data_IF_924035981214
#
_entry.id   IF_924035981214
#
_cell.length_a   1.000
_cell.length_b   1.000
_cell.length_c   1.000
_cell.angle_alpha   90.00
_cell.angle_beta   90.00
_cell.angle_gamma   90.00
#
_symmetry.space_group_name_H-M   'P 1'
#
loop_
_entity.id
_entity.type
_entity.pdbx_description
1 polymer ?
#
# COMPACT_ATOMS: atom_id res chain seq x y z
N UNK A 1 1.78 3.49 3.39
CA UNK A 1 2.34 1.97 4.17
C UNK A 1 1.83 1.58 5.52
N UNK A 2 0.67 1.58 5.70
CA UNK A 2 -0.28 1.31 6.91
C UNK A 2 0.43 -0.21 7.66
N UNK A 3 0.27 -1.61 6.82
CA UNK A 3 0.58 -2.57 7.61
C UNK A 3 1.93 -2.63 8.61
N UNK A 4 2.56 -2.20 7.28
CA UNK A 4 4.32 -1.84 7.38
C UNK A 4 4.38 -1.46 8.93
N UNK A 5 3.73 -0.24 8.95
CA UNK A 5 4.26 0.67 10.19
C UNK A 5 3.71 0.14 11.04
N UNK A 6 2.63 -0.81 11.09
CA UNK A 6 1.79 -1.22 12.64
C UNK A 6 2.85 -3.05 12.85
N UNK A 7 2.95 -3.86 11.78
CA UNK A 7 3.40 -5.08 12.21
C UNK A 7 5.55 -5.30 11.83
N UNK A 8 5.40 -4.15 10.99
CA UNK A 8 6.82 -4.54 10.87
C UNK A 8 7.86 -3.80 12.08
N UNK A 9 8.98 -4.62 12.27
CA UNK A 9 9.87 -4.13 13.20
C UNK A 9 10.56 -2.32 12.52
N UNK A 10 11.07 -2.34 13.54
CA UNK A 10 11.87 -0.86 13.21
C UNK A 10 13.18 -1.00 13.75
N UNK A 11 14.32 -0.65 12.66
CA UNK A 11 15.44 -0.09 13.10
C UNK A 11 15.63 1.20 13.27
N UNK A 12 16.05 1.52 14.09
CA UNK A 12 15.77 3.00 14.68
C UNK A 12 14.46 3.36 14.54
N UNK A 13 14.21 4.26 13.59
CA UNK A 13 13.27 5.45 13.15
C UNK A 13 12.81 4.56 11.93
N UNK A 14 13.67 4.50 10.98
CA UNK A 14 13.31 3.54 9.68
C UNK A 14 12.44 2.43 9.79
N UNK A 15 11.66 1.97 8.86
CA UNK A 15 10.81 1.06 8.68
C UNK A 15 11.50 -0.10 8.16
N UNK A 16 11.50 -1.18 8.73
CA UNK A 16 12.53 -2.35 8.21
C UNK A 16 11.13 -3.50 7.61
N UNK A 17 11.36 -3.28 6.29
CA UNK A 17 10.90 -4.43 5.51
C UNK A 17 11.35 -5.57 6.08
N UNK A 18 10.90 -6.67 6.49
CA UNK A 18 11.34 -7.94 6.63
C UNK A 18 10.07 -8.94 5.78
N UNK A 19 10.56 -9.76 4.81
CA UNK A 19 9.59 -10.87 3.97
C UNK A 19 9.06 -11.76 5.26
N UNK A 20 9.48 -12.15 6.50
CA UNK A 20 9.14 -12.85 7.08
C UNK A 20 7.76 -12.79 7.93
N UNK A 21 8.19 -11.08 8.31
CA UNK A 21 7.27 -10.19 9.68
C UNK A 21 6.24 -9.55 8.66
N UNK A 22 6.54 -9.04 7.47
CA UNK A 22 5.25 -7.90 7.17
C UNK A 22 5.07 -8.59 5.75
N UNK A 23 5.60 -9.60 5.06
CA UNK A 23 5.09 -10.14 4.07
C UNK A 23 4.45 -11.29 4.27
N UNK A 24 4.80 -12.16 5.24
CA UNK A 24 4.14 -13.55 4.95
C UNK A 24 2.81 -13.01 5.80
N UNK A 25 2.79 -12.01 6.85
CA UNK A 25 1.20 -11.96 7.48
C UNK A 25 0.37 -10.94 6.81
N UNK A 26 1.00 -10.37 5.88
CA UNK A 26 -0.20 -9.33 5.05
C UNK A 26 -1.21 -10.10 5.24
N UNK A 27 -2.43 -9.98 5.40
CA UNK A 27 -3.85 -10.55 5.10
C UNK A 27 -4.34 -10.15 4.18
N UNK A 28 -3.83 -10.60 3.13
CA UNK A 28 -4.12 -10.33 1.62
C UNK A 28 -5.24 -11.40 1.01
N UNK A 29 -6.79 -10.48 0.89
CA UNK A 29 -7.76 -11.21 0.59
C UNK A 29 -7.67 -11.95 -0.73
N UNK A 30 -8.58 -12.50 -1.26
CA UNK A 30 -8.52 -12.77 -2.43
C UNK A 30 -9.16 -12.37 -3.58
N UNK A 31 -8.57 -11.72 -4.22
CA UNK A 31 -8.32 -10.57 -5.56
C UNK A 31 -8.84 -10.97 -6.44
N UNK A 32 -10.05 -10.81 -6.76
CA UNK A 32 -10.52 -11.10 -8.45
C UNK A 32 -9.58 -10.52 -9.59
N UNK A 33 -9.48 -11.50 -10.38
CA UNK A 33 -8.83 -11.16 -12.25
C UNK A 33 -9.17 -9.62 -12.39
N UNK A 34 -10.39 -9.28 -12.06
CA UNK A 34 -10.64 -8.04 -12.70
C UNK A 34 -9.96 -6.36 -11.76
N UNK A 35 -9.81 -6.85 -10.17
CA UNK A 35 -9.17 -5.90 -9.66
C UNK A 35 -7.77 -6.29 -9.70
N UNK A 36 -7.26 -7.48 -9.55
CA UNK A 36 -5.53 -7.51 -10.22
C UNK A 36 -5.20 -6.73 -11.44
N UNK A 37 -6.18 -7.05 -12.31
CA UNK A 37 -5.95 -5.92 -13.95
C UNK A 37 -5.93 -4.69 -13.29
N UNK A 38 -6.57 -3.90 -12.61
CA UNK A 38 -6.98 -2.28 -11.97
C UNK A 38 -5.41 -2.25 -11.38
N UNK A 39 -4.85 -3.06 -10.24
CA UNK A 39 -4.07 -2.58 -9.73
C UNK A 39 -2.82 -2.37 -10.05
N UNK A 40 -2.56 -3.56 -11.61
CA UNK A 40 -1.42 -3.70 -12.17
C UNK A 40 -1.83 -2.83 -13.22
N UNK A 41 -2.90 -2.02 -13.62
CA UNK A 41 -2.86 -0.93 -14.63
C UNK A 41 -2.52 0.22 -13.95
N UNK A 42 -2.92 0.28 -12.27
CA UNK A 42 -2.30 1.67 -11.54
C UNK A 42 -1.09 1.44 -11.44
N UNK A 43 -0.13 0.24 -11.14
CA UNK A 43 1.25 -0.08 -10.62
C UNK A 43 1.93 0.60 -12.17
N UNK A 44 1.32 0.45 -13.25
CA UNK A 44 1.94 0.83 -14.77
C UNK A 44 1.72 2.03 -14.63
N UNK A 45 0.66 3.00 -14.05
CA UNK A 45 0.80 3.96 -14.31
C UNK A 45 1.57 5.49 -13.00
N UNK A 46 1.73 4.74 -12.09
CA UNK A 46 2.70 5.32 -10.62
C UNK A 46 4.11 5.08 -11.58
N UNK A 47 4.50 3.61 -12.05
CA UNK A 47 5.82 3.72 -12.76
C UNK A 47 6.15 4.88 -13.77
N UNK A 48 5.08 5.39 -14.70
CA UNK A 48 5.09 6.47 -15.74
C UNK A 48 5.51 7.35 -14.87
N UNK A 49 4.54 7.78 -13.47
CA UNK A 49 4.82 9.33 -13.02
C UNK A 49 6.33 9.52 -12.75
N UNK A 50 7.00 8.56 -12.77
CA UNK A 50 8.25 8.16 -12.24
C UNK A 50 9.48 8.93 -13.27
N UNK A 51 9.02 8.22 -14.64
CA UNK A 51 9.50 8.62 -15.53
C UNK A 51 9.46 9.96 -16.04
N UNK A 52 8.22 10.71 -15.82
CA UNK A 52 8.24 12.15 -16.01
C UNK A 52 8.73 13.15 -15.02
N UNK A 53 9.15 12.46 -13.76
CA UNK A 53 9.55 13.39 -12.71
C UNK A 53 11.02 13.48 -12.98
N UNK A 54 12.03 12.80 -13.94
CA UNK A 54 13.47 12.82 -14.73
C UNK A 54 14.26 12.13 -13.93
N UNK A 55 15.11 12.23 -14.53
CA UNK A 55 16.59 11.00 -14.06
C UNK A 55 16.98 11.88 -12.41
N UNK A 56 16.04 11.59 -11.60
CA UNK A 56 16.18 11.49 -10.57
C UNK A 56 16.55 10.04 -9.69
N UNK A 57 17.55 9.73 -8.43
CA UNK A 57 17.31 8.62 -7.89
C UNK A 57 15.57 8.72 -7.33
N UNK A 58 15.37 7.22 -7.22
CA UNK A 58 14.04 6.76 -6.42
C UNK A 58 14.42 7.47 -4.87
N UNK A 59 15.18 7.60 -4.37
CA UNK A 59 15.30 8.35 -2.79
C UNK A 59 15.01 9.83 -2.97
N UNK A 60 15.27 10.50 -3.85
CA UNK A 60 15.41 11.85 -3.77
C UNK A 60 13.83 12.19 -4.18
N UNK A 61 13.38 11.18 -5.30
CA UNK A 61 11.65 11.76 -5.49
C UNK A 61 10.76 11.53 -4.68
N UNK A 62 11.13 10.55 -3.35
CA UNK A 62 10.45 10.41 -2.32
C UNK A 62 10.40 11.07 -0.68
N UNK A 63 11.74 12.07 -0.79
CA UNK A 63 12.31 12.88 0.05
C UNK A 63 11.89 14.45 -0.48
N UNK A 64 11.22 14.81 -1.37
CA UNK A 64 10.44 15.91 -1.89
C UNK A 64 9.02 16.28 -1.49
N UNK A 65 9.44 16.97 -0.69
CA UNK A 65 8.10 17.67 0.36
C UNK A 65 7.89 19.20 -0.32
N UNK A 66 6.61 18.99 -0.74
CA UNK A 66 5.91 18.07 -1.47
C UNK A 66 6.15 17.01 -2.00
N UNK A 67 5.49 15.83 -2.44
CA UNK A 67 5.75 15.12 -3.62
C UNK A 67 5.20 15.93 -4.54
N UNK A 68 5.81 15.38 -5.79
CA UNK A 68 5.38 15.86 -7.48
C UNK A 68 4.16 15.35 -7.47
N UNK A 69 3.31 16.47 -7.97
CA UNK A 69 1.78 16.54 -8.22
C UNK A 69 1.15 15.39 -8.99
N UNK A 70 1.89 14.84 -9.95
CA UNK A 70 2.02 13.77 -11.18
C UNK A 70 2.49 12.42 -9.76
N UNK A 71 3.27 12.35 -9.33
CA UNK A 71 3.66 11.09 -8.31
C UNK A 71 2.43 11.58 -7.25
N UNK A 72 2.14 12.15 -6.67
CA UNK A 72 1.08 11.89 -5.81
C UNK A 72 -0.12 11.73 -5.74
N UNK A 73 -0.78 11.72 -7.12
CA UNK A 73 -1.88 11.64 -7.96
C UNK A 73 -1.70 10.11 -8.17
N UNK A 74 -0.87 9.53 -8.52
CA UNK A 74 -0.76 7.90 -9.12
C UNK A 74 -0.39 7.21 -7.84
N UNK A 75 -0.27 8.01 -6.85
CA UNK A 75 -0.16 6.67 -5.70
C UNK A 75 -1.25 6.95 -4.78
N UNK A 76 -2.05 7.95 -5.13
CA UNK A 76 -4.07 8.09 -4.45
C UNK A 76 -4.52 7.47 -5.39
N UNK A 77 -4.15 7.23 -6.71
CA UNK A 77 -5.06 6.02 -7.56
C UNK A 77 -4.95 4.78 -7.26
N UNK A 78 -3.59 4.30 -6.82
CA UNK A 78 -3.21 2.87 -7.09
C UNK A 78 -3.89 2.61 -5.43
N UNK A 79 -3.48 3.25 -4.18
CA UNK A 79 -4.19 3.34 -3.30
C UNK A 79 -5.87 3.38 -3.06
N UNK A 80 -6.55 3.56 -3.78
CA UNK A 80 -7.74 3.89 -4.54
C UNK A 80 -8.36 2.08 -4.65
N UNK A 81 -7.03 1.92 -5.65
CA UNK A 81 -7.83 0.46 -6.09
C UNK A 81 -7.66 -0.88 -5.29
N UNK A 82 -6.27 -0.53 -4.36
CA UNK A 82 -5.91 -1.49 -3.38
C UNK A 82 -6.95 -1.57 -2.29
N UNK A 83 -7.32 -0.18 -2.19
CA UNK A 83 -8.64 -0.28 -0.55
C UNK A 83 -10.01 -1.23 -1.33
N UNK A 84 -10.31 -0.71 -2.44
CA UNK A 84 -11.49 -1.42 -3.26
C UNK A 84 -11.32 -2.59 -3.15
N UNK A 85 -10.05 -3.73 -3.75
CA UNK A 85 -9.62 -4.54 -3.89
C UNK A 85 -9.27 -5.67 -1.98
N UNK A 86 -9.40 -4.56 -1.21
CA UNK A 86 -9.54 -5.61 0.23
C UNK A 86 -10.44 -5.40 0.81
N UNK A 87 -11.38 -4.93 0.14
CA UNK A 87 -13.20 -4.44 0.48
C UNK A 87 -13.39 -3.35 1.83
N UNK A 88 -12.35 -2.35 1.27
CA UNK A 88 -12.68 -1.21 1.65
C UNK A 88 -13.23 -0.14 0.91
N UNK A 89 -13.96 1.23 1.33
CA UNK A 89 -14.68 2.04 0.55
C UNK A 89 -13.41 2.83 -0.18
N UNK A 90 -14.09 4.08 -0.52
CA UNK A 90 -12.58 5.08 -1.59
C UNK A 90 -12.26 6.41 -0.93
N UNK A 91 -11.46 6.61 -0.35
CA UNK A 91 -10.73 7.48 -0.08
C UNK A 91 -10.57 6.87 1.90
N UNK A 92 -10.82 5.99 2.33
CA UNK A 92 -9.50 5.74 3.59
C UNK A 92 -8.69 6.38 4.09
N UNK A 93 -8.88 6.43 5.37
CA UNK A 93 -8.28 6.96 6.54
C UNK A 93 -7.01 5.60 7.43
N UNK A 94 -5.83 6.28 7.54
CA UNK A 94 -5.13 5.75 8.20
C UNK A 94 -5.43 4.55 9.08
N UNK A 95 -6.27 5.25 9.66
CA UNK A 95 -6.90 4.12 10.94
C UNK A 95 -7.98 2.84 10.44
N UNK A 96 -8.82 3.32 9.56
CA UNK A 96 -9.77 2.76 8.97
C UNK A 96 -8.70 1.62 8.04
N UNK A 97 -7.77 2.22 7.64
CA UNK A 97 -7.03 0.81 7.00
C UNK A 97 -6.62 -0.21 7.74
N UNK A 98 -6.08 0.49 9.27
CA UNK A 98 -5.60 -0.40 10.12
C UNK A 98 -6.74 -1.45 10.77
N UNK A 99 -7.75 -1.26 10.87
CA UNK A 99 -9.03 -1.66 11.34
C UNK A 99 -9.18 -2.92 10.54
N UNK A 100 -9.14 -2.61 9.08
CA UNK A 100 -9.38 -3.71 8.23
C UNK A 100 -8.38 -4.55 7.80
N UNK A 101 -7.20 -3.68 7.72
CA UNK A 101 -6.30 -5.06 7.73
C UNK A 101 -6.41 -6.11 9.05
N UNK A 102 -6.70 -5.56 10.25
CA UNK A 102 -6.20 -6.34 11.02
C UNK A 102 -8.03 -7.72 11.40
N UNK A 103 -9.23 -6.87 10.91
CA UNK A 103 -10.21 -8.02 10.77
C UNK A 103 -9.93 -8.83 9.96
N UNK A 104 -9.11 -8.69 8.49
CA UNK A 104 -9.09 -9.64 7.62
C UNK A 104 -7.30 -10.81 8.09
N UNK A 105 -7.10 -10.35 9.17
CA UNK A 105 -5.85 -10.95 9.86
C UNK A 105 -6.45 -11.71 10.67
N UNK A 106 -7.75 -12.07 11.65
CA UNK A 106 -8.42 -12.21 12.46
C UNK A 106 -9.21 -13.57 11.62
N UNK A 107 -9.89 -13.13 10.71
CA UNK A 107 -10.63 -13.78 9.62
C UNK A 107 -9.38 -14.79 9.48
N UNK A 108 -8.43 -14.61 8.81
CA UNK A 108 -8.03 -16.03 8.09
C UNK A 108 -6.98 -16.77 9.18
N UNK A 109 -6.54 -15.89 10.78
CA UNK A 109 -6.31 -16.86 11.10
C UNK A 109 -7.41 -17.65 12.32
N UNK A 110 -8.68 -17.60 12.18
CA UNK A 110 -9.88 -18.55 12.85
C UNK A 110 -10.16 -17.42 14.23
N UNK A 111 -9.37 -16.37 14.54
CA UNK A 111 -9.83 -16.32 15.70
C UNK A 111 -11.01 -14.53 15.48
N UNK A 112 -12.07 -14.73 14.52
CA UNK A 112 -12.80 -13.73 14.58
C UNK A 112 -13.84 -14.84 15.46
N UNK A 113 -14.70 -14.46 16.29
CA UNK A 113 -15.55 -15.25 17.13
C UNK A 113 -16.91 -14.55 17.57
#
# INVERSE_FOLDING_TARGET
MTWQKMIGGRLESRPNFSNTVVWNNLPLPRVSAHDRERIAEAGRNLSKARLVTGETSLAAMYEQTPLNEALLEAHESLDQVVDEAFGGCNQMTQEEREILLINLYLDMTGQNH
#
